data_IF_580782496722
#
_entry.id   IF_580782496722
#
_cell.length_a   1.000
_cell.length_b   1.000
_cell.length_c   1.000
_cell.angle_alpha   90.00
_cell.angle_beta   90.00
_cell.angle_gamma   90.00
#
_symmetry.space_group_name_H-M   'P 1'
#
loop_
_entity.id
_entity.type
_entity.pdbx_description
1 polymer ?
#
# COMPACT_ATOMS: atom_id res chain seq x y z
N UNK A 1 11.83 -15.95 5.30
CA UNK A 1 11.37 -14.57 4.81
C UNK A 1 11.97 -13.85 3.50
N UNK A 2 12.67 -14.70 2.75
CA UNK A 2 12.77 -14.53 1.61
C UNK A 2 12.32 -14.03 0.45
N UNK A 3 10.71 -14.79 0.44
CA UNK A 3 9.44 -14.45 -0.19
C UNK A 3 8.75 -13.20 -0.02
N UNK A 4 9.29 -12.36 1.30
CA UNK A 4 9.10 -11.19 1.61
C UNK A 4 9.80 -9.89 0.35
N UNK A 5 10.60 -10.63 -0.50
CA UNK A 5 11.10 -9.48 -1.77
C UNK A 5 9.64 -8.94 -2.63
N UNK A 6 8.61 -9.84 -2.60
CA UNK A 6 7.27 -10.26 -3.33
C UNK A 6 6.65 -9.04 -2.63
N UNK A 7 6.72 -8.58 -1.31
CA UNK A 7 5.59 -7.87 -0.60
C UNK A 7 5.25 -5.95 -1.44
N UNK A 8 6.01 -5.63 -2.46
CA UNK A 8 5.99 -4.99 -3.49
C UNK A 8 4.93 -5.41 -4.81
N UNK A 9 4.46 -6.50 -4.01
CA UNK A 9 3.90 -7.12 -5.51
C UNK A 9 2.32 -6.86 -6.14
N UNK A 10 1.76 -5.78 -4.86
CA UNK A 10 0.88 -5.27 -5.49
C UNK A 10 1.20 -3.39 -6.23
N UNK A 11 2.35 -3.00 -6.10
CA UNK A 11 3.13 -2.24 -6.65
C UNK A 11 3.25 -2.35 -8.02
N UNK A 12 4.32 -3.38 -8.45
CA UNK A 12 4.49 -4.23 -9.23
C UNK A 12 3.26 -4.73 -10.18
N UNK A 13 1.72 -4.84 -9.75
CA UNK A 13 0.75 -5.60 -10.38
C UNK A 13 -0.03 -4.13 -10.67
N UNK A 14 -0.05 -3.41 -10.20
CA UNK A 14 -0.62 -1.80 -10.55
C UNK A 14 0.06 -1.19 -11.76
N UNK A 15 1.68 -1.07 -11.54
CA UNK A 15 2.60 -0.65 -12.40
C UNK A 15 2.34 -1.35 -13.64
N UNK A 16 2.47 -2.50 -13.59
CA UNK A 16 2.45 -3.75 -14.95
C UNK A 16 0.90 -3.30 -15.42
N UNK A 17 -0.19 -3.45 -14.88
CA UNK A 17 -1.49 -2.87 -15.62
C UNK A 17 -1.58 -1.40 -16.02
N UNK A 18 -1.19 -0.29 -15.60
CA UNK A 18 -0.92 0.76 -15.68
C UNK A 18 -0.26 0.89 -17.47
N UNK A 19 1.15 0.11 -17.23
CA UNK A 19 1.66 0.03 -18.40
C UNK A 19 1.15 -0.69 -19.76
N UNK A 20 0.83 -1.97 -19.48
CA UNK A 20 -0.24 -2.47 -20.41
C UNK A 20 -0.99 -1.47 -21.03
N UNK A 21 -1.79 -0.95 -19.96
CA UNK A 21 -2.99 -0.06 -20.63
C UNK A 21 -2.53 1.03 -21.47
N UNK A 22 -1.61 1.87 -21.19
CA UNK A 22 -1.08 3.02 -21.52
C UNK A 22 -0.56 2.46 -23.21
N UNK A 23 -0.03 1.36 -23.40
CA UNK A 23 0.26 0.76 -24.52
C UNK A 23 -0.25 0.65 -25.23
N UNK A 24 -2.11 0.45 -25.24
CA UNK A 24 -3.27 -0.08 -25.54
C UNK A 24 -3.66 1.03 -25.99
N UNK A 25 -3.37 1.86 -25.87
CA UNK A 25 -3.79 3.80 -26.37
C UNK A 25 -4.56 3.92 -25.39
N UNK A 26 -4.59 3.82 -23.93
CA UNK A 26 -5.51 4.47 -22.84
C UNK A 26 -5.72 5.75 -23.11
N UNK A 27 -6.93 6.11 -23.30
CA UNK A 27 -7.13 7.52 -23.28
C UNK A 27 -8.11 8.39 -22.04
N UNK A 28 -7.30 7.79 -20.88
CA UNK A 28 -7.70 8.40 -19.65
C UNK A 28 -7.26 8.72 -18.73
N UNK A 29 -7.33 9.83 -18.10
CA UNK A 29 -6.11 9.94 -17.08
C UNK A 29 -6.15 9.71 -16.08
N UNK A 30 -5.04 8.53 -15.54
CA UNK A 30 -4.66 7.45 -14.35
C UNK A 30 -3.62 8.39 -14.03
N UNK A 31 -3.68 8.29 -12.19
CA UNK A 31 -2.59 9.07 -11.70
C UNK A 31 -1.79 7.54 -10.50
N UNK A 32 -0.64 6.97 -10.95
CA UNK A 32 -0.46 6.15 -10.03
C UNK A 32 0.32 6.39 -8.87
N UNK A 33 -0.49 5.83 -7.27
CA UNK A 33 0.48 6.04 -6.67
C UNK A 33 1.34 4.86 -5.99
N UNK A 34 2.35 4.98 -6.04
CA UNK A 34 3.41 3.92 -5.11
C UNK A 34 3.62 3.99 -4.18
N UNK A 35 2.84 3.63 -3.33
CA UNK A 35 3.56 3.56 -1.21
C UNK A 35 4.13 2.25 -1.15
N UNK A 36 6.02 3.49 -1.43
CA UNK A 36 6.94 2.18 -1.34
C UNK A 36 7.74 2.32 -0.01
N UNK A 37 8.23 1.56 1.31
CA UNK A 37 8.82 1.52 1.89
C UNK A 37 9.27 0.41 2.64
N UNK A 38 10.64 -0.21 2.81
CA UNK A 38 10.93 -1.01 3.60
C UNK A 38 10.47 -1.34 5.16
N UNK A 39 10.07 -2.52 5.74
CA UNK A 39 10.01 -2.74 7.51
C UNK A 39 10.83 -3.16 7.57
N UNK A 40 12.19 -2.80 8.44
CA UNK A 40 12.88 -2.93 8.84
C UNK A 40 13.25 -2.93 10.34
N UNK A 41 13.68 -3.36 10.90
CA UNK A 41 14.08 -3.25 12.50
C UNK A 41 15.28 -2.84 12.51
N UNK A 42 15.22 -1.56 13.71
CA UNK A 42 16.25 -0.89 14.10
C UNK A 42 16.30 -0.22 14.94
N UNK A 43 17.02 0.61 15.86
CA UNK A 43 16.77 1.24 17.13
C UNK A 43 15.64 2.94 16.90
N UNK A 44 15.64 2.63 16.02
CA UNK A 44 14.85 4.39 15.77
C UNK A 44 13.28 3.73 14.70
N UNK A 45 12.90 2.47 14.72
CA UNK A 45 11.89 1.99 14.29
C UNK A 45 10.67 1.89 15.51
N UNK A 46 9.40 2.33 14.72
CA UNK A 46 7.81 2.64 15.62
C UNK A 46 7.74 1.08 16.37
N UNK A 47 7.12 1.42 17.22
CA UNK A 47 6.69 0.18 18.66
C UNK A 47 5.44 0.25 18.71
N UNK A 48 5.29 -0.82 19.24
CA UNK A 48 4.21 -1.40 19.66
C UNK A 48 3.52 -0.28 20.78
N UNK A 49 2.13 0.34 20.31
CA UNK A 49 1.64 1.24 21.28
C UNK A 49 1.71 2.82 20.30
N UNK A 50 3.01 3.29 19.55
CA UNK A 50 3.29 4.57 19.08
C UNK A 50 1.59 4.31 18.28
N UNK A 51 1.58 5.91 18.14
CA UNK A 51 0.64 6.48 17.76
C UNK A 51 0.93 7.24 16.38
N UNK A 52 0.28 6.48 15.40
CA UNK A 52 0.83 7.41 13.78
C UNK A 52 -0.78 8.90 13.74
N UNK A 53 -0.25 9.95 13.47
CA UNK A 53 -0.96 11.32 12.81
C UNK A 53 -1.44 11.12 11.44
N UNK A 54 -2.37 10.57 11.01
CA UNK A 54 -2.38 11.13 9.55
C UNK A 54 -2.76 12.61 8.81
N UNK A 55 -2.24 12.90 7.67
CA UNK A 55 -2.79 14.05 7.51
C UNK A 55 -4.28 14.76 7.25
N UNK A 56 -4.95 13.55 7.34
CA UNK A 56 -6.67 13.96 7.13
C UNK A 56 -6.78 14.16 8.92
N UNK A 57 -6.09 14.32 10.18
CA UNK A 57 -6.45 14.14 11.25
C UNK A 57 -6.63 13.04 12.37
N UNK A 58 -6.99 12.04 11.31
CA UNK A 58 -6.90 10.63 12.39
C UNK A 58 -5.39 9.99 12.02
N UNK A 59 -5.54 9.48 13.53
CA UNK A 59 -4.56 8.88 14.59
C UNK A 59 -4.92 6.99 14.24
N UNK A 60 -3.94 6.32 14.46
CA UNK A 60 -3.70 5.09 14.59
C UNK A 60 -2.83 4.35 15.69
N UNK A 61 -2.90 3.73 16.56
CA UNK A 61 -2.52 3.19 17.29
C UNK A 61 -1.63 2.04 16.79
N UNK A 62 -0.15 1.78 16.35
CA UNK A 62 0.75 0.53 15.97
C UNK A 62 0.43 -0.42 17.07
N UNK A 63 -0.60 -1.58 16.81
CA UNK A 63 -0.59 -2.80 17.68
C UNK A 63 -0.04 -3.84 17.12
N UNK A 64 0.96 -4.01 16.17
CA UNK A 64 1.29 -4.79 15.20
C UNK A 64 2.31 -4.21 14.13
N UNK A 65 3.65 -4.26 14.27
CA UNK A 65 4.48 -3.31 13.12
C UNK A 65 4.70 -4.60 12.21
N UNK A 66 3.85 -5.62 11.82
CA UNK A 66 4.19 -6.48 10.89
C UNK A 66 2.91 -5.93 10.13
N UNK A 67 1.79 -5.40 10.96
CA UNK A 67 0.38 -4.81 9.58
C UNK A 67 0.84 -3.59 9.05
N UNK A 68 2.32 -2.95 9.03
CA UNK A 68 2.44 -1.95 8.53
C UNK A 68 2.10 -1.79 6.93
N UNK A 69 1.64 -2.81 5.91
CA UNK A 69 1.19 -2.42 4.82
C UNK A 69 0.00 -1.37 4.43
N UNK A 70 -0.46 -1.70 5.92
CA UNK A 70 -1.52 -1.28 5.82
C UNK A 70 -1.89 0.88 5.90
N UNK A 71 -0.48 0.86 6.84
CA UNK A 71 -0.36 2.27 7.41
C UNK A 71 0.32 2.85 6.29
N UNK A 72 1.52 2.41 5.71
CA UNK A 72 1.53 2.89 4.27
C UNK A 72 0.70 3.26 3.13
N UNK A 73 -0.15 2.56 3.17
CA UNK A 73 -1.53 2.68 2.10
C UNK A 73 -2.31 3.57 2.67
N UNK A 74 -2.24 3.78 3.75
CA UNK A 74 -3.70 5.08 4.21
C UNK A 74 -3.27 6.31 4.08
N UNK A 75 -1.79 6.60 4.10
CA UNK A 75 -0.98 7.81 3.46
C UNK A 75 -1.17 8.18 2.14
N UNK A 76 -1.34 6.56 0.98
CA UNK A 76 -1.30 6.81 -0.40
C UNK A 76 -2.70 7.00 -0.34
N UNK A 77 -3.17 6.41 0.04
CA UNK A 77 -5.18 6.49 -0.03
C UNK A 77 -6.04 7.79 0.05
N UNK A 78 -4.63 8.63 1.10
CA UNK A 78 -5.80 9.89 1.41
C UNK A 78 -4.79 11.09 0.53
N UNK A 79 -3.43 11.08 0.28
CA UNK A 79 -3.29 11.80 -0.93
C UNK A 79 -3.83 11.51 -2.50
N UNK A 80 -4.14 10.60 -2.95
CA UNK A 80 -5.12 9.50 -3.90
C UNK A 80 -6.41 10.46 -3.70
N UNK A 81 -7.03 10.50 -2.62
CA UNK A 81 -8.34 10.64 -2.18
C UNK A 81 -8.46 12.28 -2.72
N UNK A 82 -7.76 13.19 -2.37
CA UNK A 82 -7.10 14.53 -2.24
C UNK A 82 -7.63 14.82 -3.87
N UNK A 83 -7.05 13.85 -5.23
CA UNK A 83 -7.62 14.54 -5.94
C UNK A 83 -8.89 13.98 -6.64
N UNK A 84 -9.82 13.87 -5.75
CA UNK A 84 -11.19 13.59 -5.89
C UNK A 84 -11.82 12.87 -7.77
N UNK A 85 -11.04 11.82 -7.47
CA UNK A 85 -11.18 10.41 -8.22
C UNK A 85 -12.11 10.18 -7.88
N UNK A 86 -12.86 10.12 -9.67
CA UNK A 86 -14.17 8.76 -9.94
C UNK A 86 -13.95 7.90 -8.89
N UNK A 87 -12.62 7.07 -9.17
CA UNK A 87 -12.69 5.74 -9.03
C UNK A 87 -11.11 5.54 -8.67
N UNK A 88 -10.74 4.32 -7.15
CA UNK A 88 -9.98 4.15 -6.85
C UNK A 88 -9.39 3.12 -6.79
N UNK A 89 -8.54 2.25 -7.69
CA UNK A 89 -8.04 0.47 -6.40
C UNK A 89 -6.84 0.73 -6.20
N UNK A 90 -7.03 -0.12 -5.39
CA UNK A 90 -5.39 -0.63 -4.67
C UNK A 90 -5.31 -2.17 -4.82
N UNK A 91 -3.95 -2.31 -4.36
CA UNK A 91 -3.51 -3.27 -4.77
C UNK A 91 -2.71 -3.67 -3.38
N UNK A 92 -2.47 -4.98 -3.26
CA UNK A 92 -1.71 -5.15 -1.90
C UNK A 92 -1.47 -6.49 -1.80
N UNK A 93 0.18 -6.98 -1.12
CA UNK A 93 0.16 -8.08 -0.47
C UNK A 93 -0.41 -8.65 1.10
N UNK A 94 -1.39 -8.14 0.80
CA UNK A 94 -1.82 -7.40 2.88
C UNK A 94 -1.87 -8.24 3.96
N UNK A 95 -2.30 -9.45 3.51
CA UNK A 95 -2.46 -10.38 4.65
C UNK A 95 -2.34 -11.84 4.26
N UNK A 96 -1.67 -12.55 5.02
CA UNK A 96 -1.94 -14.18 4.89
C UNK A 96 -2.90 -14.74 4.99
N UNK A 97 -3.96 -14.33 5.72
CA UNK A 97 -5.37 -14.56 6.13
C UNK A 97 -6.19 -14.49 4.77
N UNK A 98 -5.78 -13.40 4.49
CA UNK A 98 -5.95 -13.48 2.45
C UNK A 98 -5.88 -14.96 1.45
N UNK A 99 -4.47 -14.69 1.94
CA UNK A 99 -3.97 -16.15 0.80
C UNK A 99 -4.42 -17.68 1.32
N UNK A 100 -4.92 -17.90 3.05
CA UNK A 100 -4.96 -18.95 3.30
C UNK A 100 -6.70 -19.28 3.15
N UNK A 101 -7.17 -18.05 3.19
CA UNK A 101 -8.51 -18.16 2.52
C UNK A 101 -8.90 -18.31 1.29
N UNK A 102 -7.99 -17.80 0.21
CA UNK A 102 -8.49 -17.70 -1.66
C UNK A 102 -7.60 -19.35 -1.77
N UNK A 103 -6.42 -19.93 -0.83
CA UNK A 103 -5.87 -21.26 -1.27
C UNK A 103 -4.96 -21.13 -2.40
N UNK A 104 -3.95 -19.90 -1.96
CA UNK A 104 -2.89 -19.93 -2.65
C UNK A 104 -1.67 -20.35 -2.25
#
# INVERSE_FOLDING_TARGET
MDSMKADMGGAATATGALALAAARGLDKRVKLYLCCADNMVSGNAFKLGDIIRYRNGKTVEVMNTDAEGRLVLADGLIDASEQQPELIIDCATLTGAAKNRAGQ
#
